data_IF_835303857307
#
_entry.id   IF_835303857307
#
_cell.length_a   1.000
_cell.length_b   1.000
_cell.length_c   1.000
_cell.angle_alpha   90.00
_cell.angle_beta   90.00
_cell.angle_gamma   90.00
#
_symmetry.space_group_name_H-M   'P 1'
#
loop_
_entity.id
_entity.type
_entity.pdbx_description
1 polymer ?
#
# COMPACT_ATOMS: atom_id res chain seq x y z
N UNK A 1 -10.53 16.55 0.21
CA UNK A 1 -10.94 15.36 -0.27
C UNK A 1 -11.16 15.44 -1.61
N UNK A 2 -10.52 15.02 -3.04
CA UNK A 2 -11.58 14.59 -4.35
C UNK A 2 -12.59 13.49 -4.60
N UNK A 3 -12.92 12.96 -5.27
CA UNK A 3 -13.82 11.90 -5.57
C UNK A 3 -12.41 10.88 -5.95
N UNK A 4 -11.64 11.02 -6.79
CA UNK A 4 -9.95 10.17 -6.90
C UNK A 4 -9.30 10.12 -5.69
N UNK A 5 -9.55 11.43 -4.85
CA UNK A 5 -8.66 10.83 -3.69
C UNK A 5 -9.14 10.09 -2.72
N UNK A 6 -10.54 9.56 -2.40
CA UNK A 6 -11.19 8.44 -1.73
C UNK A 6 -10.98 7.40 -2.45
N UNK A 7 -11.21 7.29 -3.66
CA UNK A 7 -11.09 5.53 -4.29
C UNK A 7 -9.22 5.64 -4.31
N UNK A 8 -8.34 6.24 -4.29
CA UNK A 8 -7.20 6.04 -3.88
C UNK A 8 -7.08 5.55 -2.72
N UNK A 9 -7.10 6.60 -1.71
CA UNK A 9 -7.33 6.22 -0.19
C UNK A 9 -7.95 5.28 -0.08
N UNK A 10 -8.65 4.67 -0.32
CA UNK A 10 -9.46 3.07 -0.23
C UNK A 10 -8.50 1.99 -0.91
N UNK A 11 -8.48 2.43 -1.89
CA UNK A 11 -7.35 1.05 -3.11
C UNK A 11 -5.90 1.20 -1.96
N UNK A 12 -5.08 1.95 -1.36
CA UNK A 12 -3.94 2.38 -0.88
C UNK A 12 -4.24 1.45 1.00
N UNK A 13 -5.19 1.50 1.52
CA UNK A 13 -5.53 1.23 2.70
C UNK A 13 -6.08 -0.09 2.80
N UNK A 14 -6.95 -0.02 1.86
CA UNK A 14 -7.31 -1.85 2.02
C UNK A 14 -5.69 -2.70 1.21
N UNK A 15 -5.19 -2.62 0.47
CA UNK A 15 -4.23 -2.56 -0.33
C UNK A 15 -2.90 -3.09 1.93
N UNK A 16 -2.63 -2.30 2.08
CA UNK A 16 -1.56 -1.78 2.91
C UNK A 16 -2.43 -2.84 4.16
N UNK A 17 -3.51 -2.89 4.46
CA UNK A 17 -4.31 -3.91 5.93
C UNK A 17 -4.31 -5.15 5.30
N UNK A 18 -3.82 -5.64 4.35
CA UNK A 18 -3.59 -7.56 3.95
C UNK A 18 -2.20 -7.87 4.84
N UNK A 19 -1.13 -7.09 5.34
CA UNK A 19 -0.35 -7.18 5.68
C UNK A 19 0.06 -7.45 7.04
N UNK A 20 0.48 -8.47 7.46
CA UNK A 20 0.79 -8.10 9.66
C UNK A 20 2.16 -7.28 9.62
N UNK A 21 3.23 -7.89 9.13
CA UNK A 21 4.23 -6.82 9.00
C UNK A 21 4.04 -5.09 8.55
N UNK A 22 5.42 -4.73 9.07
CA UNK A 22 5.66 -3.00 8.94
C UNK A 22 5.44 -3.18 7.63
N UNK A 23 4.66 -2.22 7.25
CA UNK A 23 4.27 -2.37 5.57
C UNK A 23 3.86 -0.77 4.59
N UNK A 24 4.56 -0.47 3.55
CA UNK A 24 4.13 0.67 3.30
C UNK A 24 3.63 0.27 1.50
N UNK A 25 2.21 0.98 1.03
CA UNK A 25 1.73 0.76 -0.09
C UNK A 25 1.71 1.92 -0.25
N UNK A 26 2.19 2.10 -1.52
CA UNK A 26 1.91 3.62 -2.42
C UNK A 26 1.11 2.80 -3.59
N UNK A 27 -0.16 3.94 -3.71
CA UNK A 27 -0.84 3.82 -4.97
C UNK A 27 -1.17 5.08 -5.62
N UNK A 28 -1.25 4.69 -7.06
CA UNK A 28 -1.68 6.21 -7.91
C UNK A 28 -2.92 5.42 -9.13
N UNK A 29 -3.86 5.91 -9.25
CA UNK A 29 -5.41 5.62 -9.80
C UNK A 29 -5.56 4.12 -10.03
N UNK A 30 -5.74 3.89 -8.54
CA UNK A 30 -6.28 2.68 -7.53
C UNK A 30 -5.27 1.49 -7.96
N UNK A 31 -4.14 1.83 -8.32
CA UNK A 31 -2.89 0.50 -9.05
C UNK A 31 -2.10 0.68 -7.93
N UNK A 32 -1.39 -0.06 -7.04
CA UNK A 32 -0.17 -0.05 -6.01
C UNK A 32 0.87 0.17 -7.06
N UNK A 33 1.57 1.15 -7.09
CA UNK A 33 2.90 1.37 -8.02
C UNK A 33 3.98 0.99 -7.12
N UNK A 34 3.95 0.44 -5.49
CA UNK A 34 5.26 -0.01 -4.90
C UNK A 34 4.40 -0.36 -3.53
N UNK A 35 4.59 -1.71 -3.05
CA UNK A 35 4.41 -2.49 -1.92
C UNK A 35 5.67 -2.83 -1.06
N UNK A 36 6.18 -2.89 -0.09
CA UNK A 36 7.62 -3.40 0.67
C UNK A 36 6.54 -3.30 1.89
N UNK A 37 7.06 -4.84 3.01
CA UNK A 37 6.95 -5.14 3.80
C UNK A 37 8.57 -5.10 4.53
N UNK A 38 8.63 -5.47 5.82
CA UNK A 38 10.16 -5.65 6.55
C UNK A 38 9.89 -5.18 8.38
N UNK A 39 10.85 -5.58 8.86
CA UNK A 39 11.04 -4.66 10.68
C UNK A 39 11.02 -3.27 10.66
N UNK A 40 11.64 -2.76 9.58
CA UNK A 40 11.89 -1.24 9.39
C UNK A 40 10.90 -0.81 8.41
N UNK A 41 10.22 0.23 9.21
CA UNK A 41 9.15 0.85 8.12
C UNK A 41 9.91 1.48 7.48
N UNK A 42 11.06 2.57 7.94
CA UNK A 42 11.96 3.89 6.77
C UNK A 42 12.16 2.78 5.83
N UNK A 43 12.69 1.69 5.82
CA UNK A 43 13.34 0.69 5.02
C UNK A 43 12.39 -0.08 4.02
N UNK A 44 11.42 -0.57 4.50
CA UNK A 44 10.15 -0.33 3.76
C UNK A 44 9.55 0.56 2.87
N UNK A 45 9.51 2.01 3.54
CA UNK A 45 9.06 3.17 2.72
C UNK A 45 9.91 3.14 1.59
N UNK A 46 11.06 3.17 1.33
CA UNK A 46 12.34 3.41 0.76
C UNK A 46 12.03 2.26 -0.40
N UNK A 47 12.11 1.15 -0.27
CA UNK A 47 11.90 -0.03 -0.97
C UNK A 47 10.64 0.50 -1.40
N UNK A 48 9.59 0.26 -1.41
CA UNK A 48 7.82 1.22 -2.05
C UNK A 48 8.66 1.72 -3.02
N UNK A 49 9.07 3.10 -2.57
CA UNK A 49 9.46 4.37 -3.83
C UNK A 49 10.19 3.95 -4.41
N UNK A 50 11.61 3.02 -4.77
CA UNK A 50 11.83 2.53 -5.52
C UNK A 50 11.48 2.04 -6.63
N UNK A 51 10.35 0.79 -5.92
CA UNK A 51 9.73 -0.14 -6.83
C UNK A 51 8.86 0.73 -8.67
N UNK A 52 8.67 2.22 -8.41
CA UNK A 52 8.44 2.80 -9.02
C UNK A 52 8.24 4.24 -8.37
N UNK A 53 9.58 5.01 -8.75
CA UNK A 53 9.44 6.17 -8.20
C UNK A 53 8.41 7.39 -9.09
N UNK A 54 8.74 7.05 -10.24
CA UNK A 54 8.21 8.36 -11.25
C UNK A 54 5.93 7.73 -10.82
N UNK A 55 6.03 6.83 -10.74
CA UNK A 55 4.47 6.66 -10.49
C UNK A 55 3.82 7.00 -9.19
N UNK A 56 4.80 6.97 -8.29
CA UNK A 56 5.13 7.22 -6.61
C UNK A 56 4.66 8.43 -6.34
N UNK A 57 5.01 9.42 -7.39
CA UNK A 57 5.15 10.88 -7.17
C UNK A 57 3.46 11.56 -7.35
N UNK A 58 3.50 12.76 -6.32
CA UNK A 58 1.63 13.07 -6.30
C UNK A 58 0.49 11.90 -6.45
N UNK A 59 1.40 10.80 -5.57
CA UNK A 59 0.60 9.15 -5.55
C UNK A 59 -0.46 9.52 -3.63
N UNK A 60 -0.61 8.29 -3.06
CA UNK A 60 -1.37 8.18 -1.87
C UNK A 60 -0.32 7.13 -1.22
N UNK A 61 0.11 7.10 -0.38
CA UNK A 61 0.98 6.32 0.86
C UNK A 61 -0.07 5.95 1.80
N UNK A 62 0.49 4.89 1.98
CA UNK A 62 -0.16 4.23 2.86
C UNK A 62 0.82 3.11 4.16
N UNK A 63 0.12 3.52 5.47
CA UNK A 63 1.15 2.23 6.16
C UNK A 63 0.11 2.01 7.07
N UNK A 64 0.38 0.33 7.66
CA UNK A 64 -0.10 -0.47 8.48
C UNK A 64 0.16 -0.49 9.90
N UNK A 65 1.21 0.63 10.46
CA UNK A 65 1.40 1.09 11.81
C UNK A 65 1.32 2.88 11.79
N UNK A 66 1.61 2.56 13.36
CA UNK A 66 1.65 4.02 13.29
C UNK A 66 2.59 5.14 12.67
N UNK A 67 2.65 6.19 12.45
CA UNK A 67 3.34 6.92 11.53
C UNK A 67 4.07 8.33 12.99
N UNK A 68 5.24 7.64 13.02
CA UNK A 68 6.15 8.79 14.23
C UNK A 68 6.53 9.66 13.47
N UNK A 69 7.86 10.50 14.25
CA UNK A 69 8.53 11.92 13.82
C UNK A 69 9.66 11.19 12.53
N UNK A 70 10.29 9.92 12.99
CA UNK A 70 11.10 9.80 11.86
C UNK A 70 10.73 9.22 10.66
N UNK A 71 9.25 8.82 11.00
CA UNK A 71 8.81 8.11 9.21
C UNK A 71 7.53 9.42 9.01
N UNK A 72 7.76 10.05 9.57
CA UNK A 72 6.94 11.59 8.85
C UNK A 72 8.10 12.40 8.42
N UNK A 73 9.48 12.68 9.01
CA UNK A 73 10.54 13.25 8.15
C UNK A 73 10.78 12.75 7.33
N UNK A 74 10.77 11.33 7.09
CA UNK A 74 11.36 10.56 5.80
C UNK A 74 10.67 10.92 4.66
N UNK A 75 9.24 11.11 5.22
CA UNK A 75 8.17 11.11 4.11
C UNK A 75 8.32 12.38 3.05
N UNK A 76 8.79 13.42 3.74
CA UNK A 76 8.94 14.63 3.58
C UNK A 76 9.86 15.32 3.30
N UNK A 77 10.94 13.96 3.39
CA UNK A 77 12.53 14.77 3.00
C UNK A 77 12.74 13.64 1.49
N UNK A 78 12.53 12.55 1.91
CA UNK A 78 13.03 11.68 0.63
C UNK A 78 13.35 11.99 -0.26
N UNK A 79 14.29 11.60 -1.15
CA UNK A 79 14.38 12.66 -2.58
C UNK A 79 14.03 11.14 -3.39
N UNK A 80 13.75 11.38 -4.87
CA UNK A 80 13.00 10.77 -5.68
C UNK A 80 14.55 9.96 -5.89
N UNK A 81 14.72 8.37 -5.89
CA UNK A 81 16.06 7.49 -6.34
C UNK A 81 16.25 8.01 -8.24
N UNK A 82 15.07 8.36 -8.61
CA UNK A 82 15.25 8.94 -10.08
C UNK A 82 16.47 9.52 -10.36
N UNK A 83 16.22 11.11 -9.62
CA UNK A 83 17.08 12.00 -9.79
C UNK A 83 18.19 12.52 -8.51
N UNK A 84 17.59 12.02 -7.51
CA UNK A 84 18.45 12.32 -6.33
C UNK A 84 18.15 13.83 -5.53
N UNK A 85 17.27 14.22 -6.38
CA UNK A 85 17.14 16.16 -6.29
C UNK A 85 15.52 15.90 -5.87
N UNK A 86 14.34 15.88 -6.53
CA UNK A 86 13.20 16.17 -6.37
C UNK A 86 12.71 15.70 -5.49
N UNK A 87 12.25 16.23 -4.69
CA UNK A 87 11.95 15.96 -2.97
C UNK A 87 10.31 15.07 -3.56
N UNK A 88 10.48 13.81 -2.81
CA UNK A 88 9.07 13.17 -2.87
C UNK A 88 7.71 13.83 -2.34
N UNK A 89 6.31 13.95 -3.26
CA UNK A 89 5.03 14.65 -2.91
C UNK A 89 3.72 13.39 -3.23
N UNK A 90 3.24 13.72 -2.24
CA UNK A 90 2.04 12.54 -2.17
C UNK A 90 0.73 13.50 -2.17
N UNK A 91 -0.56 13.65 -2.63
CA UNK A 91 -1.45 14.08 -2.13
C UNK A 91 -2.21 13.56 -0.67
N UNK A 92 -2.11 12.44 -0.32
CA UNK A 92 -2.43 11.36 1.19
C UNK A 92 -1.41 10.77 1.59
N UNK A 93 -1.20 10.85 3.05
CA UNK A 93 -0.90 10.24 3.46
C UNK A 93 -1.99 9.47 4.50
N UNK A 94 -1.84 7.51 4.61
CA UNK A 94 -2.80 7.12 5.17
C UNK A 94 -2.33 6.53 6.34
N UNK A 95 -2.99 6.04 7.90
CA UNK A 95 -2.70 5.59 8.85
C UNK A 95 -3.24 5.10 9.72
N UNK A 96 -2.95 3.73 10.24
CA UNK A 96 -4.12 3.99 11.45
C UNK A 96 -3.86 4.76 12.57
N UNK A 97 -2.74 5.49 13.22
CA UNK A 97 -2.21 6.28 13.74
C UNK A 97 -1.36 6.96 13.29
N UNK A 98 -1.14 8.56 14.12
CA UNK A 98 0.03 9.61 13.97
C UNK A 98 0.09 9.88 15.84
N UNK A 99 1.35 9.97 15.69
CA UNK A 99 2.49 10.38 16.97
C UNK A 99 1.72 12.14 16.59
N UNK A 100 2.17 12.84 17.95
CA UNK A 100 1.46 14.59 17.63
C UNK A 100 2.48 15.09 17.05
N UNK A 101 3.86 14.53 17.32
CA UNK A 101 5.13 14.91 16.60
C UNK A 101 5.46 14.48 15.24
N UNK A 102 4.75 13.41 14.86
CA UNK A 102 4.55 12.65 13.54
C UNK A 102 3.66 13.69 12.68
N UNK A 103 2.35 14.47 13.33
CA UNK A 103 1.31 15.10 12.76
C UNK A 103 1.98 16.41 12.68
N UNK A 104 2.61 16.79 13.29
CA UNK A 104 3.21 18.10 13.06
C UNK A 104 4.06 18.39 12.21
N UNK A 105 4.99 17.48 11.86
CA UNK A 105 5.89 17.31 11.19
C UNK A 105 5.51 17.16 9.76
N UNK A 106 4.48 16.39 9.20
CA UNK A 106 3.40 16.17 8.37
C UNK A 106 2.60 17.62 8.11
N UNK A 107 2.20 18.25 9.11
CA UNK A 107 1.66 19.79 8.80
C UNK A 107 1.97 20.65 8.67
N UNK A 108 3.64 20.41 8.78
CA UNK A 108 4.77 22.22 8.82
C UNK A 108 4.72 22.37 7.17
N UNK A 109 5.27 21.32 6.23
CA UNK A 109 6.16 21.64 5.26
C UNK A 109 4.54 21.91 4.10
N UNK A 110 3.29 21.30 4.44
CA UNK A 110 2.57 21.54 2.52
C UNK A 110 1.41 21.47 3.46
N UNK A 111 0.32 22.44 3.08
CA UNK A 111 -0.63 22.86 3.40
C UNK A 111 -1.84 21.86 2.47
N UNK A 112 -0.96 21.27 1.47
CA UNK A 112 -1.94 19.91 0.39
C UNK A 112 -2.17 19.13 0.56
N UNK A 113 -1.08 18.38 1.22
CA UNK A 113 -1.05 17.05 1.81
C UNK A 113 -2.55 16.95 2.60
N UNK A 114 -3.19 15.77 2.15
CA UNK A 114 -4.47 15.35 3.58
C UNK A 114 -3.91 14.20 4.26
N UNK A 115 -3.68 14.30 5.29
CA UNK A 115 -3.43 13.45 6.73
C UNK A 115 -4.84 12.39 6.94
N UNK A 116 -4.40 11.24 6.81
CA UNK A 116 -6.00 10.33 7.31
C UNK A 116 -5.63 9.04 8.04
N UNK A 117 -6.55 9.34 9.13
CA UNK A 117 -6.37 8.23 10.03
C UNK A 117 -7.24 7.29 9.52
N UNK A 118 -7.27 5.86 8.98
CA UNK A 118 -8.03 4.96 9.04
C UNK A 118 -7.80 3.62 10.07
N UNK A 119 -9.38 2.75 10.23
CA UNK A 119 -9.42 1.91 10.64
C UNK A 119 -9.23 0.48 9.96
N UNK A 120 -8.55 -0.33 10.19
CA UNK A 120 -8.71 -1.76 9.75
C UNK A 120 -10.12 -2.13 9.31
N UNK A 121 -10.13 -2.57 7.86
CA UNK A 121 -11.51 -3.29 7.91
C UNK A 121 -12.15 -4.60 8.40
N UNK A 122 -13.13 -4.64 8.92
CA UNK A 122 -13.51 -6.47 9.37
C UNK A 122 -13.70 -7.01 8.39
N UNK A 123 -13.58 -8.31 8.02
CA UNK A 123 -13.79 -9.33 7.29
C UNK A 123 -15.38 -9.82 7.13
N UNK A 124 -15.53 -9.94 6.25
CA UNK A 124 -17.05 -10.90 5.77
C UNK A 124 -18.04 -9.95 5.57
N UNK A 125 -17.79 -8.52 4.94
CA UNK A 125 -18.41 -7.45 4.16
C UNK A 125 -18.71 -7.56 3.23
N UNK A 126 -20.06 -7.26 2.58
CA UNK A 126 -20.12 -6.85 1.19
C UNK A 126 -19.42 -6.11 0.24
N UNK A 127 -18.72 -6.41 -0.79
CA UNK A 127 -18.62 -5.29 -1.79
C UNK A 127 -19.55 -5.22 -2.61
N UNK A 128 -20.03 -3.56 -2.71
CA UNK A 128 -20.59 -3.21 -3.93
C UNK A 128 -20.54 -2.96 -5.05
N UNK A 129 -21.05 -2.89 -6.17
CA UNK A 129 -20.82 -2.39 -7.62
C UNK A 129 -21.99 -1.58 -8.13
N UNK A 130 -21.91 0.03 -8.55
CA UNK A 130 -22.65 0.56 -9.46
C UNK A 130 -22.92 -0.53 -10.57
N UNK A 131 -23.72 -0.70 -11.23
CA UNK A 131 -24.18 -0.45 -12.47
C UNK A 131 -25.36 0.25 -13.14
N UNK A 132 -25.83 0.46 -14.14
CA UNK A 132 -27.09 1.10 -15.24
C UNK A 132 -27.88 1.05 -14.78
N UNK A 133 -28.44 -0.14 -13.82
CA UNK A 133 -29.75 -0.57 -13.45
C UNK A 133 -29.83 -0.50 -12.24
N UNK A 134 -28.99 -0.60 -11.09
CA UNK A 134 -28.93 -0.38 -9.94
C UNK A 134 -27.64 -1.29 -9.36
N UNK A 135 -27.42 -2.39 -8.56
CA UNK A 135 -26.08 -2.66 -7.83
C UNK A 135 -25.66 -3.82 -7.85
N UNK A 136 -24.96 -4.29 -7.71
CA UNK A 136 -24.50 -5.91 -7.81
C UNK A 136 -23.79 -5.60 -6.07
N UNK A 137 -24.01 -7.01 -5.62
CA UNK A 137 -23.13 -7.25 -4.39
C UNK A 137 -22.79 -8.37 -4.34
N UNK A 138 -21.60 -8.62 -4.01
CA UNK A 138 -20.50 -9.89 -3.22
C UNK A 138 -20.09 -9.89 -2.26
N UNK A 139 -19.50 -10.66 -1.58
CA UNK A 139 -18.52 -11.15 -0.60
C UNK A 139 -17.06 -10.17 -0.82
N UNK A 140 -16.39 -9.79 0.03
CA UNK A 140 -15.33 -9.03 -0.32
C UNK A 140 -14.76 -10.09 -0.29
N UNK A 141 -13.69 -10.01 -1.36
CA UNK A 141 -12.53 -10.99 -1.31
C UNK A 141 -11.80 -10.89 0.15
N UNK A 142 -12.21 -11.46 0.75
CA UNK A 142 -10.92 -11.67 2.08
C UNK A 142 -9.62 -12.94 2.52
N UNK A 143 -9.84 -13.23 1.23
CA UNK A 143 -8.48 -14.12 0.89
C UNK A 143 -6.86 -13.96 1.37
N UNK A 144 -6.42 -15.45 1.89
CA UNK A 144 -4.98 -14.83 2.52
C UNK A 144 -4.64 -15.99 1.90
N UNK A 145 -2.98 -16.01 1.73
CA UNK A 145 -2.43 -17.42 1.04
C UNK A 145 -2.15 -18.05 2.46
N UNK A 146 -2.67 -18.06 3.49
CA UNK A 146 -3.24 -19.39 4.34
C UNK A 146 -4.48 -20.11 4.70
N UNK A 147 -5.26 -19.03 3.59
CA UNK A 147 -6.79 -19.83 3.14
C UNK A 147 -6.63 -21.06 2.05
N UNK A 148 -5.32 -21.13 1.33
CA UNK A 148 -5.23 -21.64 -0.08
C UNK A 148 -4.20 -22.77 -0.30
N UNK A 149 -3.81 -23.39 -0.85
CA UNK A 149 -2.99 -25.09 -0.95
C UNK A 149 -1.83 -24.59 -1.62
N UNK A 150 -0.73 -23.48 -1.62
CA UNK A 150 0.20 -23.78 -2.90
C UNK A 150 0.65 -25.29 -3.28
N UNK A 151 0.69 -25.89 -4.88
CA UNK A 151 1.04 -26.96 -4.87
C UNK A 151 2.02 -26.54 -6.02
N UNK A 152 2.84 -27.20 -6.01
CA UNK A 152 4.09 -27.63 -6.70
C UNK A 152 3.71 -28.23 -8.34
N UNK A 153 4.05 -27.75 -9.11
CA UNK A 153 3.92 -28.35 -10.41
C UNK A 153 4.55 -28.44 -11.15
N UNK A 154 5.98 -28.57 -10.79
CA UNK A 154 7.03 -28.74 -11.27
C UNK A 154 8.61 -29.31 -11.04
N UNK A 155 9.39 -29.89 -11.61
CA UNK A 155 10.23 -31.14 -10.83
C UNK A 155 10.83 -29.89 -9.92
N UNK A 156 11.55 -28.99 -10.23
CA UNK A 156 12.72 -28.19 -8.84
C UNK A 156 11.07 -27.52 -8.17
N UNK A 157 11.23 -27.54 -6.75
CA UNK A 157 10.37 -27.56 -5.91
C UNK A 157 11.02 -25.51 -5.02
N UNK A 158 10.52 -24.87 -4.65
CA UNK A 158 10.94 -23.51 -4.34
C UNK A 158 11.58 -23.87 -2.69
N UNK A 159 12.21 -22.95 -2.78
CA UNK A 159 12.53 -22.73 -1.11
C UNK A 159 12.01 -21.70 -0.36
N UNK A 160 12.16 -21.82 0.85
CA UNK A 160 11.33 -21.27 1.80
C UNK A 160 11.10 -19.84 1.74
N UNK A 161 12.01 -19.08 1.05
CA UNK A 161 12.26 -17.41 1.15
C UNK A 161 11.31 -17.53 -0.14
N UNK A 162 11.63 -18.07 -1.53
CA UNK A 162 11.11 -17.75 -2.91
C UNK A 162 9.50 -18.07 -2.56
N UNK A 163 9.28 -19.06 -1.39
CA UNK A 163 7.45 -19.39 -1.14
C UNK A 163 6.70 -18.20 -0.43
N UNK A 164 7.91 -17.30 0.10
CA UNK A 164 7.51 -16.17 1.20
C UNK A 164 6.96 -15.30 -0.04
N UNK A 165 7.76 -14.84 -0.73
CA UNK A 165 7.70 -14.26 -1.67
C UNK A 165 6.83 -14.08 -2.54
N UNK A 166 6.28 -15.71 -3.13
CA UNK A 166 5.16 -16.17 -3.42
C UNK A 166 3.69 -15.28 -2.78
N UNK A 167 3.59 -15.62 -1.39
CA UNK A 167 2.88 -15.43 -0.65
C UNK A 167 2.65 -13.66 -0.60
N UNK A 168 3.54 -12.98 -0.68
CA UNK A 168 3.65 -11.69 -0.58
C UNK A 168 2.99 -10.99 -2.32
N UNK A 169 3.80 -11.92 -2.99
CA UNK A 169 3.17 -11.52 -4.55
C UNK A 169 2.01 -11.61 -4.67
N UNK A 170 1.26 -12.62 -4.43
CA UNK A 170 -0.15 -12.94 -3.98
C UNK A 170 -1.09 -12.11 -3.35
N UNK A 171 -0.63 -11.57 -2.16
CA UNK A 171 -1.15 -10.71 -2.01
C UNK A 171 -1.17 -9.40 -2.33
N UNK A 172 -0.01 -9.06 -3.05
CA UNK A 172 -0.18 -7.80 -3.68
C UNK A 172 -0.95 -8.12 -4.81
N UNK A 173 -0.97 -8.71 -6.24
CA UNK A 173 -1.73 -9.35 -7.26
C UNK A 173 -3.38 -8.69 -6.55
N UNK A 174 -3.69 -9.72 -5.58
CA UNK A 174 -5.21 -9.11 -5.67
C UNK A 174 -5.59 -7.56 -5.62
N UNK A 175 -4.52 -6.67 -5.70
CA UNK A 175 -4.96 -5.64 -5.24
C UNK A 175 -4.63 -4.32 -7.14
N UNK A 176 -3.90 -5.50 -7.72
CA UNK A 176 -3.27 -5.04 -9.11
C UNK A 176 -5.02 -5.29 -9.97
N UNK A 177 -5.17 -4.29 -11.19
CA UNK A 177 -6.65 -4.35 -11.95
C UNK A 177 -5.93 -5.57 -13.08
N UNK A 178 -6.90 -6.42 -12.70
CA UNK A 178 -6.92 -7.62 -13.72
C UNK A 178 -6.33 -7.30 -15.48
N UNK A 179 -6.05 -7.81 -16.10
CA UNK A 179 -4.97 -9.04 -15.82
C UNK A 179 -3.77 -8.57 -15.18
N UNK A 180 -3.23 -9.12 -14.21
CA UNK A 180 -2.17 -8.52 -13.28
C UNK A 180 -1.18 -9.70 -13.06
N UNK A 181 -0.20 -9.16 -13.48
CA UNK A 181 1.51 -9.72 -12.41
C UNK A 181 1.97 -9.13 -11.95
N UNK A 182 2.22 -9.38 -10.52
CA UNK A 182 3.67 -8.93 -9.64
C UNK A 182 4.84 -9.57 -9.50
N UNK A 183 5.76 -9.35 -9.50
CA UNK A 183 7.00 -9.67 -8.99
C UNK A 183 7.83 -9.29 -8.04
N UNK A 184 7.75 -10.03 -7.01
CA UNK A 184 8.57 -9.65 -5.66
C UNK A 184 9.57 -10.00 -5.55
N UNK A 185 10.19 -9.75 -4.64
CA UNK A 185 11.45 -10.37 -3.56
C UNK A 185 11.59 -9.19 -2.07
N UNK A 186 11.41 -10.13 -0.71
CA UNK A 186 11.38 -9.67 0.15
C UNK A 186 12.07 -10.53 1.05
#
# INVERSE_FOLDING_TARGET
MSYNNYLDADAAWNCVSEFRNSTCVIVKHTNPCGVASGDDILEAYRLAVKADPVSAFGGIVAFNIEVDDALAKEIRELRSPTDGETRMFYEIVVAPKYTEKGLEILRGKSKTLRILEAKKNEKGKLSLRQVGGGWLAQDSDDLTPQDIQFNVVSEKKPQDNELRDAEFAWLCVKHVKSNAIVIAKV
#
